data_IF_087318603738
#
_entry.id   IF_087318603738
#
_cell.length_a   1.000
_cell.length_b   1.000
_cell.length_c   1.000
_cell.angle_alpha   90.00
_cell.angle_beta   90.00
_cell.angle_gamma   90.00
#
_symmetry.space_group_name_H-M   'P 1'
#
loop_
_entity.id
_entity.type
_entity.pdbx_description
1 polymer ?
#
# COMPACT_ATOMS: atom_id res chain seq x y z
N UNK A 1 45.96 -4.40 2.44
CA UNK A 1 45.95 -5.87 1.97
C UNK A 1 45.52 -6.58 0.59
N UNK A 2 44.74 -6.21 -0.14
CA UNK A 2 44.60 -6.36 -1.37
C UNK A 2 45.82 -6.14 -2.30
N UNK A 3 45.69 -3.99 -2.42
CA UNK A 3 46.96 -3.93 -2.88
C UNK A 3 48.44 -4.13 -2.40
N UNK A 4 48.54 -4.47 -1.08
CA UNK A 4 49.72 -4.72 -0.42
C UNK A 4 50.13 -6.47 -0.77
N UNK A 5 49.23 -7.58 -0.85
CA UNK A 5 49.75 -8.80 -0.73
C UNK A 5 49.23 -9.29 -1.85
N UNK A 6 48.30 -8.73 -2.74
CA UNK A 6 48.20 -9.62 -3.87
C UNK A 6 48.08 -8.48 -4.93
N UNK A 7 48.92 -7.71 -5.16
CA UNK A 7 49.19 -6.35 -6.06
C UNK A 7 47.97 -5.83 -6.59
N UNK A 8 47.03 -6.06 -6.11
CA UNK A 8 45.71 -4.91 -6.42
C UNK A 8 44.77 -5.80 -7.65
N UNK A 9 45.15 -7.35 -7.83
CA UNK A 9 44.28 -8.29 -8.63
C UNK A 9 42.99 -8.76 -8.12
N UNK A 10 42.15 -8.16 -8.35
CA UNK A 10 40.75 -8.46 -8.25
C UNK A 10 40.26 -9.75 -8.52
N UNK A 11 40.67 -10.57 -9.13
CA UNK A 11 40.55 -11.87 -9.24
C UNK A 11 41.20 -13.32 -8.20
N UNK A 12 42.78 -12.22 -8.17
CA UNK A 12 43.49 -13.56 -7.00
C UNK A 12 43.00 -13.01 -5.37
N UNK A 13 42.58 -11.96 -5.56
CA UNK A 13 41.66 -12.15 -4.06
C UNK A 13 40.64 -12.25 -4.13
N UNK A 14 39.52 -12.11 -5.00
CA UNK A 14 38.42 -13.15 -4.64
C UNK A 14 38.88 -14.99 -4.67
N UNK A 15 40.00 -15.44 -5.17
CA UNK A 15 40.26 -16.71 -4.87
C UNK A 15 40.62 -17.00 -3.50
N UNK A 16 41.52 -15.86 -2.64
CA UNK A 16 42.26 -16.16 -1.85
C UNK A 16 41.19 -15.84 -0.74
N UNK A 17 40.55 -14.71 -0.49
CA UNK A 17 40.35 -14.32 0.32
C UNK A 17 38.50 -13.95 0.10
N UNK A 18 37.99 -14.82 -1.07
CA UNK A 18 36.55 -14.45 -1.31
C UNK A 18 35.85 -13.48 -1.01
N UNK A 19 36.43 -12.08 -1.48
CA UNK A 19 36.06 -10.51 -1.53
C UNK A 19 35.86 -11.01 -2.88
N UNK A 20 34.59 -10.49 -3.25
CA UNK A 20 34.00 -10.07 -4.58
C UNK A 20 34.87 -9.06 -5.22
N UNK A 21 35.22 -9.09 -6.66
CA UNK A 21 36.40 -9.18 -7.32
C UNK A 21 35.36 -7.30 -7.52
N UNK A 22 34.56 -7.42 -7.56
CA UNK A 22 33.70 -5.75 -8.30
C UNK A 22 33.97 -5.07 -7.29
N UNK A 23 33.54 -5.74 -5.75
CA UNK A 23 33.77 -4.57 -4.55
C UNK A 23 35.17 -4.49 -4.70
N UNK A 24 36.28 -5.09 -4.82
CA UNK A 24 38.05 -4.96 -4.66
C UNK A 24 38.22 -3.89 -5.94
N UNK A 25 37.95 -4.44 -7.27
CA UNK A 25 37.74 -2.83 -8.04
C UNK A 25 37.49 -1.88 -7.81
N UNK A 26 36.15 -1.66 -7.79
CA UNK A 26 35.76 -0.76 -6.68
C UNK A 26 36.47 0.19 -5.89
N UNK A 27 37.10 -0.93 -4.66
CA UNK A 27 37.40 0.25 -4.00
C UNK A 27 39.07 0.52 -4.27
N UNK A 28 39.62 0.12 -5.02
CA UNK A 28 41.10 0.61 -5.39
C UNK A 28 40.65 1.58 -6.62
N UNK A 29 39.80 1.96 -7.51
CA UNK A 29 39.68 3.13 -8.13
C UNK A 29 39.20 4.04 -7.68
N UNK A 30 38.53 3.60 -6.09
CA UNK A 30 37.90 4.92 -5.13
C UNK A 30 39.51 5.58 -4.42
N UNK A 31 40.67 4.04 -3.87
CA UNK A 31 41.60 4.92 -3.41
C UNK A 31 42.79 5.49 -4.30
N UNK A 32 42.71 5.39 -5.25
CA UNK A 32 43.69 6.04 -6.35
C UNK A 32 42.96 7.23 -6.79
N UNK A 33 41.67 7.50 -7.10
CA UNK A 33 41.31 8.60 -7.37
C UNK A 33 41.34 9.77 -5.91
N UNK A 34 41.03 9.32 -4.83
CA UNK A 34 40.45 9.84 -3.25
C UNK A 34 39.38 10.44 -3.87
N UNK A 35 38.12 9.27 -3.90
CA UNK A 35 37.13 9.73 -4.45
C UNK A 35 36.26 8.66 -4.40
N UNK A 36 35.01 8.49 -3.51
CA UNK A 36 33.94 7.94 -3.11
C UNK A 36 33.24 7.68 -4.33
N UNK A 37 33.27 6.46 -4.78
CA UNK A 37 32.61 6.45 -6.23
C UNK A 37 31.06 6.04 -5.71
N UNK A 38 29.59 6.63 -5.53
CA UNK A 38 28.67 6.15 -5.08
C UNK A 38 28.18 4.83 -5.69
N UNK A 39 27.58 4.10 -4.98
CA UNK A 39 26.59 2.71 -5.60
C UNK A 39 25.86 3.24 -6.14
N UNK A 40 25.47 2.94 -7.57
CA UNK A 40 24.50 2.89 -8.41
C UNK A 40 22.89 2.70 -7.83
N UNK A 41 22.02 3.63 -7.37
CA UNK A 41 20.72 3.70 -6.80
C UNK A 41 20.06 2.21 -7.52
N UNK A 42 19.73 1.18 -6.65
CA UNK A 42 18.68 0.22 -7.95
C UNK A 42 17.71 1.39 -7.99
N UNK A 43 17.42 1.75 -9.08
CA UNK A 43 16.00 2.18 -9.67
C UNK A 43 14.78 1.34 -9.44
N UNK A 44 14.23 2.01 -8.26
CA UNK A 44 13.21 1.37 -8.14
C UNK A 44 11.78 2.39 -9.39
N UNK A 45 10.92 1.69 -9.61
CA UNK A 45 9.95 2.55 -10.51
C UNK A 45 8.61 2.94 -9.97
N UNK A 46 8.61 4.66 -9.95
CA UNK A 46 8.02 5.52 -9.00
C UNK A 46 6.48 4.57 -8.74
N UNK A 47 5.92 5.21 -7.77
CA UNK A 47 4.25 4.30 -7.62
C UNK A 47 3.72 4.65 -8.36
N UNK A 48 2.54 3.89 -8.42
CA UNK A 48 1.86 4.02 -9.52
C UNK A 48 1.17 5.40 -9.04
N UNK A 49 0.71 6.41 -7.83
CA UNK A 49 0.24 6.74 -7.73
C UNK A 49 1.28 8.60 -7.94
N UNK A 50 2.51 7.92 -7.84
CA UNK A 50 3.41 9.44 -8.14
C UNK A 50 3.72 9.23 -9.55
N UNK A 51 3.44 8.31 -10.44
CA UNK A 51 3.51 8.32 -11.76
C UNK A 51 2.50 9.03 -12.56
N UNK A 52 0.90 9.18 -12.27
CA UNK A 52 -0.25 9.38 -12.46
C UNK A 52 -1.08 10.06 -10.97
N UNK A 53 -1.02 11.54 -10.71
CA UNK A 53 -1.38 11.93 -9.83
C UNK A 53 -2.86 12.29 -10.34
N UNK A 54 -3.29 12.58 -11.61
CA UNK A 54 -4.83 12.54 -11.68
C UNK A 54 -5.38 11.02 -11.50
N UNK A 55 -4.86 9.78 -12.12
CA UNK A 55 -5.69 9.05 -11.34
C UNK A 55 -5.48 9.18 -10.41
N UNK A 56 -4.98 9.45 -9.22
CA UNK A 56 -4.66 9.19 -7.38
C UNK A 56 -5.78 10.29 -7.38
N UNK A 57 -6.16 11.55 -7.67
CA UNK A 57 -7.10 12.88 -7.83
C UNK A 57 -8.58 11.99 -8.12
N UNK A 58 -8.71 11.48 -8.81
CA UNK A 58 -10.13 10.81 -9.37
C UNK A 58 -10.41 9.30 -8.49
N UNK A 59 -9.63 8.99 -8.14
CA UNK A 59 -9.99 7.98 -7.00
C UNK A 59 -10.47 8.16 -6.06
N UNK A 60 -9.83 9.51 -5.36
CA UNK A 60 -9.89 10.16 -4.21
C UNK A 60 -11.70 10.77 -4.59
N UNK A 61 -11.92 11.60 -5.76
CA UNK A 61 -13.02 12.05 -5.58
C UNK A 61 -14.30 11.34 -5.61
N UNK A 62 -13.45 9.81 -6.03
CA UNK A 62 -14.74 7.99 -5.92
C UNK A 62 -15.43 8.05 -4.79
N UNK A 63 -14.30 7.88 -3.66
CA UNK A 63 -14.00 7.56 -2.60
C UNK A 63 -14.27 8.39 -1.52
N UNK A 64 -14.24 9.18 -1.57
CA UNK A 64 -14.63 10.64 -0.41
C UNK A 64 -15.96 10.64 -0.24
N UNK A 65 -16.65 10.29 -1.03
CA UNK A 65 -18.33 10.25 -0.89
C UNK A 65 -18.88 9.76 0.29
N UNK A 66 -18.19 8.36 -0.07
CA UNK A 66 -18.86 6.81 0.31
C UNK A 66 -17.78 6.59 1.65
N UNK A 67 -16.87 7.80 2.20
CA UNK A 67 -16.07 7.46 3.01
C UNK A 67 -16.80 7.98 4.59
N UNK A 68 -16.13 6.94 5.26
CA UNK A 68 -16.56 7.19 6.61
C UNK A 68 -15.20 7.49 7.90
N UNK A 69 -15.24 8.55 8.57
CA UNK A 69 -14.23 8.36 9.41
C UNK A 69 -14.24 7.10 10.53
N UNK A 70 -13.02 6.50 11.05
CA UNK A 70 -12.82 5.53 12.29
C UNK A 70 -13.87 5.93 13.36
N UNK A 71 -14.93 5.29 13.34
CA UNK A 71 -15.92 5.67 14.85
C UNK A 71 -15.20 5.46 16.23
N UNK A 72 -14.30 4.85 16.06
CA UNK A 72 -12.76 5.29 17.66
C UNK A 72 -12.36 6.14 17.30
N UNK A 73 -12.23 7.07 16.46
CA UNK A 73 -11.50 8.04 15.73
C UNK A 73 -9.93 7.79 16.90
N UNK A 74 -9.72 6.34 16.86
CA UNK A 74 -8.03 5.88 16.77
C UNK A 74 -7.27 6.51 15.71
N UNK A 75 -7.71 6.05 14.82
CA UNK A 75 -6.51 5.83 13.35
C UNK A 75 -7.48 6.82 12.54
N UNK A 76 -6.18 7.65 12.18
CA UNK A 76 -6.09 8.15 10.72
C UNK A 76 -6.37 7.93 9.78
N UNK A 77 -7.08 6.03 9.45
CA UNK A 77 -8.03 5.62 8.08
C UNK A 77 -9.07 6.54 7.99
N UNK A 78 -9.60 6.21 6.92
CA UNK A 78 -10.63 6.35 7.08
C UNK A 78 -11.24 5.09 5.88
N UNK A 79 -12.57 4.60 6.61
CA UNK A 79 -13.26 3.53 5.87
C UNK A 79 -14.14 3.61 4.88
N UNK A 80 -13.89 2.97 4.05
CA UNK A 80 -15.27 2.96 2.64
C UNK A 80 -15.55 1.63 2.30
N UNK A 81 -16.93 1.79 1.75
CA UNK A 81 -17.31 0.34 1.51
C UNK A 81 -17.24 -0.15 -0.35
N UNK A 82 -16.06 1.20 -0.82
CA UNK A 82 -16.17 0.12 -2.35
C UNK A 82 -14.86 -0.32 -2.31
N UNK A 83 -14.87 -1.47 -2.98
CA UNK A 83 -13.90 -2.52 -3.58
C UNK A 83 -13.10 -1.96 -4.17
N UNK A 84 -11.67 -2.66 -4.38
CA UNK A 84 -11.05 -1.70 -5.31
C UNK A 84 -11.44 -2.58 -6.75
N UNK A 85 -12.15 -3.28 -6.83
CA UNK A 85 -12.46 -3.64 -8.40
C UNK A 85 -14.29 -2.42 -8.55
N UNK A 86 -14.69 -2.27 -7.92
CA UNK A 86 -15.61 -1.25 -8.15
C UNK A 86 -15.72 -0.10 -8.14
N UNK A 87 -14.05 0.36 -7.49
CA UNK A 87 -13.45 1.70 -7.71
C UNK A 87 -13.19 1.57 -9.17
N UNK A 88 -12.73 0.53 -10.03
CA UNK A 88 -12.40 0.78 -11.15
C UNK A 88 -13.00 0.07 -12.19
N UNK A 89 -14.21 -0.61 -11.78
CA UNK A 89 -15.22 -0.43 -12.27
C UNK A 89 -16.11 1.51 -12.80
N UNK A 90 -16.57 1.83 -11.61
CA UNK A 90 -16.34 3.36 -11.69
C UNK A 90 -15.63 4.27 -12.29
N UNK A 91 -14.52 4.22 -11.80
CA UNK A 91 -13.39 4.76 -12.91
C UNK A 91 -13.97 4.64 -14.64
N UNK A 92 -14.16 3.74 -15.24
CA UNK A 92 -14.55 3.26 -16.10
C UNK A 92 -15.93 3.71 -16.30
N UNK A 93 -17.07 3.84 -15.88
CA UNK A 93 -18.15 4.34 -16.00
C UNK A 93 -18.34 6.39 -16.11
N UNK A 94 -17.63 6.97 -15.03
CA UNK A 94 -17.88 7.88 -14.31
C UNK A 94 -16.72 8.53 -14.86
N UNK A 95 -15.58 7.97 -15.43
CA UNK A 95 -14.31 9.15 -15.23
C UNK A 95 -13.92 8.86 -17.10
N UNK A 96 -14.41 7.42 -17.86
CA UNK A 96 -14.41 7.07 -19.02
C UNK A 96 -12.73 6.35 -19.89
N UNK A 97 -12.49 6.11 -18.40
CA UNK A 97 -11.12 5.23 -18.32
C UNK A 97 -11.10 4.05 -19.51
N UNK A 98 -9.85 3.53 -20.02
CA UNK A 98 -9.76 2.64 -20.67
C UNK A 98 -9.28 1.12 -20.19
N UNK A 99 -9.77 0.50 -20.15
CA UNK A 99 -9.47 -0.71 -19.65
C UNK A 99 -7.88 -0.70 -19.21
N UNK A 100 -7.13 -0.69 -20.20
CA UNK A 100 -5.99 -0.89 -20.64
C UNK A 100 -5.18 0.20 -19.72
N UNK A 101 -5.82 1.47 -19.82
CA UNK A 101 -5.08 2.30 -19.18
C UNK A 101 -5.30 1.82 -17.70
N UNK A 102 -5.85 1.81 -17.26
CA UNK A 102 -6.33 1.10 -15.20
C UNK A 102 -5.64 0.11 -15.26
N UNK A 103 -4.36 0.34 -13.68
CA UNK A 103 -3.79 -0.47 -13.48
C UNK A 103 -4.53 -1.51 -12.94
N UNK A 104 -4.20 -2.56 -12.71
CA UNK A 104 -4.56 -3.76 -11.96
C UNK A 104 -5.71 -3.75 -10.72
N UNK A 105 -6.66 -4.52 -10.15
CA UNK A 105 -7.50 -4.46 -9.00
C UNK A 105 -6.50 -4.03 -7.69
N UNK A 106 -5.50 -5.55 -8.02
CA UNK A 106 -4.70 -4.81 -6.29
C UNK A 106 -3.88 -3.99 -6.59
N UNK A 107 -3.63 -3.34 -7.64
CA UNK A 107 -2.56 -2.07 -7.27
C UNK A 107 -3.45 -0.72 -7.00
N UNK A 108 -4.77 -0.63 -7.57
CA UNK A 108 -5.88 0.08 -6.65
C UNK A 108 -5.64 0.02 -5.41
N UNK A 109 -5.70 -1.19 -4.97
CA UNK A 109 -5.97 -1.48 -3.64
C UNK A 109 -4.80 -0.62 -2.40
N UNK A 110 -4.05 -1.52 -3.34
CA UNK A 110 -2.43 -0.91 -2.71
C UNK A 110 -2.62 0.91 -2.71
N UNK A 111 -2.91 1.38 -3.79
CA UNK A 111 -3.10 2.93 -3.68
C UNK A 111 -3.72 3.65 -2.55
N UNK A 112 -5.36 2.77 -2.51
CA UNK A 112 -6.02 3.16 -1.27
C UNK A 112 -5.40 3.61 -0.46
N UNK A 113 -4.74 2.20 -0.23
CA UNK A 113 -3.99 2.25 1.46
C UNK A 113 -3.14 3.11 1.82
N UNK A 114 -2.44 3.15 0.41
CA UNK A 114 -1.17 4.35 0.75
C UNK A 114 -2.12 5.50 1.10
N UNK A 115 -3.36 5.89 0.22
CA UNK A 115 -4.05 7.38 0.18
C UNK A 115 -4.41 7.12 1.99
N UNK A 116 -4.61 6.66 2.61
CA UNK A 116 -5.32 6.62 3.90
C UNK A 116 -7.14 5.92 3.24
N UNK A 117 -7.03 5.01 2.74
CA UNK A 117 -8.18 4.66 2.86
C UNK A 117 -8.45 2.79 3.11
N UNK A 118 -9.09 2.28 3.90
CA UNK A 118 -9.42 1.21 3.86
C UNK A 118 -10.47 0.53 3.75
N UNK A 119 -11.22 -0.98 3.30
CA UNK A 119 -11.69 -1.65 2.98
C UNK A 119 -12.72 -1.57 4.35
N UNK A 120 -14.05 -1.34 4.78
CA UNK A 120 -14.44 -1.99 5.99
C UNK A 120 -15.95 -2.39 5.32
N UNK A 121 -16.60 -3.45 5.88
CA UNK A 121 -17.97 -3.38 5.60
C UNK A 121 -18.89 -2.86 7.04
N UNK A 122 -19.29 -1.64 6.53
CA UNK A 122 -20.54 -1.22 8.00
C UNK A 122 -21.24 -2.55 8.38
N UNK A 123 -21.13 -2.45 9.63
CA UNK A 123 -22.23 -3.09 10.37
C UNK A 123 -23.64 -2.44 10.45
N UNK A 124 -24.39 -2.21 10.30
CA UNK A 124 -25.38 -1.43 10.60
C UNK A 124 -25.54 -1.93 12.57
N UNK A 125 -25.81 -0.92 13.20
CA UNK A 125 -26.77 -1.09 14.36
C UNK A 125 -27.42 -2.24 14.23
N UNK A 126 -27.74 -3.17 15.50
CA UNK A 126 -28.31 -4.32 16.13
C UNK A 126 -28.97 -3.20 16.55
N UNK A 127 -30.41 -3.17 16.57
CA UNK A 127 -31.35 -3.14 17.39
C UNK A 127 -31.50 -3.51 18.35
N UNK A 128 -31.17 -2.79 19.99
CA UNK A 128 -31.02 -3.63 20.91
C UNK A 128 -32.90 -3.64 21.36
N UNK A 129 -33.24 -4.73 21.05
CA UNK A 129 -34.52 -4.97 21.37
C UNK A 129 -35.05 -5.72 22.92
N UNK A 130 -34.56 -4.34 24.06
CA UNK A 130 -35.17 -4.75 25.18
C UNK A 130 -36.18 -4.56 25.94
N UNK A 131 -37.18 -5.07 25.25
CA UNK A 131 -38.93 -4.86 26.10
C UNK A 131 -39.19 -5.86 26.75
N UNK A 132 -39.47 -5.71 27.67
CA UNK A 132 -40.25 -7.41 28.34
C UNK A 132 -41.07 -7.59 28.09
N UNK A 133 -41.71 -9.04 28.08
CA UNK A 133 -42.98 -9.72 27.72
C UNK A 133 -44.16 -9.03 28.59
N UNK A 134 -45.15 -8.54 27.80
CA UNK A 134 -46.37 -8.19 29.23
C UNK A 134 -46.71 -9.56 29.64
N UNK A 135 -47.01 -9.41 30.76
CA UNK A 135 -47.86 -11.03 31.36
C UNK A 135 -48.96 -11.12 30.83
N UNK A 136 -49.27 -12.46 30.65
CA UNK A 136 -50.58 -12.79 30.48
C UNK A 136 -51.38 -12.37 31.26
N UNK A 137 -52.31 -11.90 31.25
CA UNK A 137 -53.32 -11.37 32.11
C UNK A 137 -54.45 -12.58 32.11
N UNK A 138 -54.56 -13.29 33.04
CA UNK A 138 -55.52 -13.81 34.05
C UNK A 138 -57.14 -13.33 32.93
N UNK A 139 -57.89 -14.09 32.24
CA UNK A 139 -59.27 -13.67 31.84
C UNK A 139 -60.21 -14.28 33.38
N UNK A 140 -60.65 -13.16 33.80
CA UNK A 140 -61.41 -13.42 35.00
C UNK A 140 -62.67 -14.29 34.35
N UNK A 141 -63.18 -15.04 34.88
CA UNK A 141 -64.33 -16.10 34.69
C UNK A 141 -65.54 -15.28 34.88
N UNK A 142 -66.17 -14.54 34.27
CA UNK A 142 -68.04 -14.00 34.66
C UNK A 142 -68.62 -14.97 34.90
N UNK A 143 -69.06 -15.16 36.00
CA UNK A 143 -70.77 -15.98 36.63
C UNK A 143 -71.45 -15.83 35.75
#
# INVERSE_FOLDING_TARGET
MSLDYLGGDARLTETVFGWSRHTVAKGIKEFNSGQVIPDASRASKPKTEDANPQLAQDILELVEPDSQTDPKFQGLFKYTRLTAKAVREKLIEHKNYSSEELPHESTIGNMLDRLGYKMRRVLKAKPQKKSPKPMLSLIMSTR
#
